data_IF_033007131156
#
_entry.id   IF_033007131156
#
_cell.length_a   1.000
_cell.length_b   1.000
_cell.length_c   1.000
_cell.angle_alpha   90.00
_cell.angle_beta   90.00
_cell.angle_gamma   90.00
#
_symmetry.space_group_name_H-M   'P 1'
#
loop_
_entity.id
_entity.type
_entity.pdbx_description
1 polymer ?
#
# COMPACT_ATOMS: atom_id res chain seq x y z
N UNK A 1 9.01 0.52 14.45
CA UNK A 1 8.84 0.75 13.20
C UNK A 1 9.64 0.49 12.17
N UNK A 2 9.03 0.09 11.01
CA UNK A 2 10.35 -0.47 9.75
C UNK A 2 10.03 1.18 9.15
N UNK A 3 11.03 1.80 8.82
CA UNK A 3 10.92 2.74 7.80
C UNK A 3 11.71 2.88 6.45
N UNK A 4 11.21 2.73 5.28
CA UNK A 4 11.88 3.77 4.27
C UNK A 4 12.01 4.45 3.07
N UNK A 5 12.54 4.50 2.77
CA UNK A 5 12.76 5.58 1.25
C UNK A 5 11.67 5.08 0.18
N UNK A 6 10.81 5.90 -0.07
CA UNK A 6 9.68 4.96 -1.64
C UNK A 6 9.42 6.68 -2.17
N UNK A 7 10.71 6.63 -2.74
CA UNK A 7 10.27 8.42 -4.13
C UNK A 7 11.03 8.90 -3.56
N UNK A 8 10.40 10.52 -3.29
CA UNK A 8 10.32 11.30 -2.51
C UNK A 8 10.24 11.49 -1.28
N UNK A 9 9.38 10.50 -0.51
CA UNK A 9 8.69 10.00 0.77
C UNK A 9 9.20 8.81 1.38
N UNK A 10 9.34 9.29 2.86
CA UNK A 10 9.61 8.00 3.75
C UNK A 10 8.21 7.28 4.05
N UNK A 11 7.94 5.89 3.75
CA UNK A 11 6.92 5.04 4.58
C UNK A 11 7.53 4.52 5.58
N UNK A 12 6.72 4.28 6.17
CA UNK A 12 6.90 3.31 7.52
C UNK A 12 5.84 2.37 8.03
N UNK A 13 6.30 1.19 8.57
CA UNK A 13 5.79 0.32 8.67
C UNK A 13 5.25 0.18 10.30
N UNK A 14 4.31 0.77 10.72
CA UNK A 14 4.01 1.09 12.20
C UNK A 14 3.98 -0.29 12.99
N UNK A 15 4.49 -0.63 13.49
CA UNK A 15 3.93 -2.18 14.18
C UNK A 15 3.34 -1.69 15.83
N UNK A 16 2.03 -1.82 15.65
CA UNK A 16 1.14 -1.99 16.49
C UNK A 16 0.61 -3.12 17.37
N UNK A 17 1.33 -2.59 18.45
CA UNK A 17 0.87 -4.25 19.09
C UNK A 17 -0.23 -4.06 20.41
N UNK A 18 -1.42 -5.17 20.34
CA UNK A 18 -1.88 -5.34 21.92
C UNK A 18 -1.81 -6.54 22.81
N UNK A 19 -0.74 -5.70 23.53
CA UNK A 19 0.18 -6.50 24.38
C UNK A 19 0.08 -8.00 23.65
N UNK A 20 0.38 -8.80 24.33
CA UNK A 20 0.63 -10.51 24.15
C UNK A 20 0.32 -11.03 22.52
N UNK A 21 -0.59 -10.47 23.01
CA UNK A 21 -2.27 -10.62 21.49
C UNK A 21 -2.18 -10.95 20.49
N UNK A 22 -1.49 -9.34 19.77
CA UNK A 22 -1.35 -9.33 18.21
C UNK A 22 -0.01 -8.36 18.09
N UNK A 23 0.50 -8.46 16.68
CA UNK A 23 1.52 -7.53 16.75
C UNK A 23 0.71 -7.36 14.68
N UNK A 24 0.54 -6.14 14.77
CA UNK A 24 0.15 -5.88 13.09
C UNK A 24 1.10 -4.66 12.83
N UNK A 25 1.02 -3.82 11.16
CA UNK A 25 1.10 -2.52 10.87
C UNK A 25 0.18 -1.77 10.25
N UNK A 26 0.06 -0.67 10.84
CA UNK A 26 -0.17 0.17 10.32
C UNK A 26 0.68 0.96 9.16
N UNK A 27 0.10 2.39 8.28
CA UNK A 27 1.24 2.33 7.36
C UNK A 27 1.43 3.99 7.68
N UNK A 28 2.50 4.40 8.01
CA UNK A 28 2.59 5.86 8.21
C UNK A 28 3.70 6.59 7.32
N UNK A 29 3.99 8.16 7.02
CA UNK A 29 4.85 8.28 6.35
C UNK A 29 4.80 9.41 6.77
N UNK A 30 6.47 10.36 6.25
CA UNK A 30 7.16 11.19 6.69
C UNK A 30 8.01 11.60 5.33
N UNK A 31 7.89 13.35 5.32
CA UNK A 31 8.71 13.77 4.52
C UNK A 31 10.42 14.37 4.54
N UNK A 32 10.39 14.15 5.85
CA UNK A 32 11.84 14.13 6.65
C UNK A 32 12.27 13.41 7.39
N UNK A 33 11.86 12.82 7.07
CA UNK A 33 12.87 11.32 8.23
C UNK A 33 12.37 11.35 9.83
N UNK A 34 11.78 12.79 10.28
CA UNK A 34 11.39 13.09 11.74
C UNK A 34 10.28 13.12 12.33
N UNK A 35 9.45 13.92 11.58
CA UNK A 35 7.58 14.23 11.87
C UNK A 35 7.00 13.16 11.09
N UNK A 36 6.41 11.82 11.74
CA UNK A 36 5.42 10.62 11.06
C UNK A 36 4.14 10.63 11.40
N UNK A 37 3.24 10.95 10.43
CA UNK A 37 2.22 10.55 10.68
C UNK A 37 1.23 9.24 10.12
N UNK A 38 0.66 8.51 10.38
CA UNK A 38 -0.11 7.63 9.91
C UNK A 38 -1.52 7.62 9.20
N UNK A 39 -1.11 7.45 7.88
CA UNK A 39 -1.70 7.81 6.56
C UNK A 39 -3.23 7.47 6.80
N UNK A 40 -4.18 5.80 8.27
CA UNK A 40 -5.07 6.28 8.34
C UNK A 40 -4.93 5.67 9.57
N UNK A 41 -5.32 6.43 10.74
CA UNK A 41 -5.25 6.27 12.00
C UNK A 41 -6.34 5.07 12.45
N UNK A 42 -5.91 3.75 13.30
CA UNK A 42 -6.75 2.41 12.82
C UNK A 42 -7.22 1.83 12.06
N UNK A 43 -6.46 2.28 10.35
CA UNK A 43 -6.69 0.95 9.96
C UNK A 43 -5.25 0.34 9.97
N UNK A 44 -5.05 -1.55 9.76
CA UNK A 44 -4.19 -1.73 9.91
C UNK A 44 -4.48 -2.34 8.00
N UNK A 45 -2.97 -1.93 7.42
CA UNK A 45 -2.05 -1.93 6.22
C UNK A 45 -2.07 -3.78 5.93
N UNK A 46 -0.84 -3.91 7.42
CA UNK A 46 -0.50 -5.40 7.36
C UNK A 46 -1.12 -6.15 8.27
N UNK A 47 -1.95 -7.10 8.10
CA UNK A 47 -2.53 -7.84 9.12
C UNK A 47 -1.95 -8.84 9.63
N UNK A 48 -2.13 -9.41 10.51
CA UNK A 48 -1.52 -10.75 10.82
C UNK A 48 -2.45 -11.89 10.10
N UNK A 49 -2.13 -13.22 10.27
CA UNK A 49 -2.96 -14.14 9.46
C UNK A 49 -3.96 -14.33 10.22
N UNK A 50 -5.22 -15.58 9.71
CA UNK A 50 -6.64 -15.64 9.96
C UNK A 50 -5.89 -16.29 11.17
N UNK A 51 -6.96 -16.91 12.38
CA UNK A 51 -6.99 -17.76 13.53
C UNK A 51 -6.19 -19.28 12.80
N UNK A 52 -5.38 -19.48 13.49
CA UNK A 52 -4.56 -20.99 13.42
C UNK A 52 -3.85 -20.95 12.30
N UNK A 53 -3.62 -19.96 11.23
CA UNK A 53 -2.02 -19.56 10.53
C UNK A 53 -1.08 -19.34 11.02
N UNK A 54 -0.21 -19.90 10.72
CA UNK A 54 1.45 -19.92 11.30
C UNK A 54 1.60 -17.87 11.56
N UNK A 55 1.13 -17.14 11.50
CA UNK A 55 1.30 -16.23 11.47
C UNK A 55 0.38 -15.52 12.21
N UNK A 56 -1.18 -16.07 12.39
CA UNK A 56 -2.16 -15.82 13.47
C UNK A 56 -1.83 -14.80 14.63
N UNK A 57 -0.72 -14.80 15.80
CA UNK A 57 -0.87 -13.83 16.64
C UNK A 57 0.39 -12.91 16.73
N UNK A 58 0.85 -12.66 15.26
CA UNK A 58 1.52 -11.12 14.97
C UNK A 58 2.53 -11.64 13.85
N UNK A 59 2.79 -10.24 13.34
CA UNK A 59 3.75 -10.07 12.08
C UNK A 59 4.29 -8.61 12.73
N UNK A 60 5.97 -8.96 12.10
CA UNK A 60 6.96 -7.93 12.13
C UNK A 60 7.16 -7.75 10.44
N UNK A 61 6.62 -6.71 9.46
CA UNK A 61 6.86 -6.22 8.42
C UNK A 61 8.28 -5.35 8.71
N UNK A 62 9.35 -5.85 7.77
CA UNK A 62 10.78 -4.76 7.42
C UNK A 62 10.37 -4.33 6.34
N UNK A 63 11.47 -3.28 6.09
CA UNK A 63 11.56 -2.53 4.97
C UNK A 63 11.70 -3.59 3.61
N UNK A 64 10.70 -3.33 2.96
CA UNK A 64 10.48 -4.34 1.55
C UNK A 64 11.72 -3.67 0.43
N UNK A 65 12.05 -5.08 0.10
CA UNK A 65 12.31 -5.06 -1.17
C UNK A 65 11.78 -4.52 -2.25
N UNK A 66 12.37 -3.69 -3.74
CA UNK A 66 11.44 -3.19 -4.63
C UNK A 66 12.42 -4.49 -5.80
N UNK A 67 11.32 -4.99 -6.76
CA UNK A 67 11.97 -6.04 -7.83
C UNK A 67 10.95 -6.08 -9.08
N UNK A 68 11.54 -5.16 -10.27
CA UNK A 68 10.57 -5.22 -11.20
C UNK A 68 9.55 -4.18 -10.65
N UNK A 69 7.83 -4.98 -11.43
CA UNK A 69 6.78 -4.13 -10.78
C UNK A 69 6.21 -4.62 -9.59
N UNK A 70 7.00 -5.20 -8.72
CA UNK A 70 6.20 -5.70 -7.59
C UNK A 70 7.29 -5.24 -6.06
N UNK A 71 6.85 -4.96 -5.09
CA UNK A 71 7.20 -4.80 -4.03
C UNK A 71 7.14 -6.15 -2.45
N UNK A 72 8.51 -6.28 -2.41
CA UNK A 72 8.66 -7.24 -2.03
C UNK A 72 8.06 -7.25 -0.02
N UNK A 73 7.81 -7.53 0.45
CA UNK A 73 7.47 -7.37 2.34
C UNK A 73 7.97 -9.05 2.84
N UNK A 74 9.43 -8.88 3.01
CA UNK A 74 9.50 -10.03 4.01
C UNK A 74 9.28 -9.44 5.57
N UNK A 75 8.82 -10.19 6.12
CA UNK A 75 8.39 -9.95 7.69
C UNK A 75 8.53 -11.27 8.47
N UNK A 76 8.51 -10.99 10.50
CA UNK A 76 8.45 -12.02 11.13
C UNK A 76 6.83 -12.07 11.31
N UNK A 77 6.68 -13.17 11.54
CA UNK A 77 5.72 -14.16 12.01
C UNK A 77 5.35 -14.98 12.88
N UNK A 78 4.26 -15.24 13.84
CA UNK A 78 4.44 -16.18 14.22
C UNK A 78 3.01 -16.33 15.10
N UNK A 79 2.31 -17.27 15.93
CA UNK A 79 1.28 -18.11 16.34
C UNK A 79 1.64 -18.42 17.66
N UNK A 80 2.87 -18.18 18.39
CA UNK A 80 2.91 -18.28 19.95
C UNK A 80 2.71 -16.91 20.56
N UNK A 81 2.18 -16.90 22.20
CA UNK A 81 2.35 -15.41 22.35
C UNK A 81 3.72 -14.78 22.36
N UNK A 82 3.04 -13.49 22.40
CA UNK A 82 4.55 -12.43 22.25
C UNK A 82 4.88 -12.19 23.87
N UNK A 83 5.89 -12.41 24.09
CA UNK A 83 6.43 -12.36 25.65
C UNK A 83 7.83 -11.36 25.52
N UNK A 84 7.83 -10.24 26.33
CA UNK A 84 8.91 -9.49 26.79
C UNK A 84 9.08 -9.52 28.18
N UNK A 85 8.05 -10.94 29.06
CA UNK A 85 8.56 -10.93 30.00
C UNK A 85 9.15 -12.38 30.64
N UNK A 86 10.06 -12.53 31.80
CA UNK A 86 10.66 -13.29 31.96
C UNK A 86 9.58 -14.32 32.40
N UNK A 87 8.71 -14.32 32.68
CA UNK A 87 7.64 -15.24 32.94
C UNK A 87 6.30 -15.06 31.90
N UNK A 88 5.65 -16.51 31.38
CA UNK A 88 4.54 -16.60 30.77
C UNK A 88 3.78 -16.87 32.07
N UNK A 89 2.46 -16.14 31.76
CA UNK A 89 1.09 -16.80 32.35
C UNK A 89 0.51 -17.08 31.71
N UNK A 90 0.20 -18.97 32.15
CA UNK A 90 -0.65 -19.97 31.30
C UNK A 90 -1.95 -19.69 31.64
N UNK A 91 -2.81 -19.92 30.77
CA UNK A 91 -4.58 -20.09 30.68
C UNK A 91 -5.39 -20.64 32.20
N UNK A 92 -4.49 -21.09 32.89
CA UNK A 92 -4.30 -21.68 34.53
C UNK A 92 -4.46 -20.84 35.03
N UNK A 93 -3.63 -19.76 35.10
CA UNK A 93 -3.31 -18.69 35.78
C UNK A 93 -1.69 -18.60 36.49
N UNK A 94 -1.28 -19.94 36.09
CA UNK A 94 0.57 -20.20 36.98
C UNK A 94 1.37 -19.39 36.23
N UNK A 95 1.98 -18.58 36.93
CA UNK A 95 3.56 -17.93 36.78
C UNK A 95 5.03 -18.64 36.44
N UNK A 96 5.51 -19.01 35.01
CA UNK A 96 6.67 -19.94 35.14
C UNK A 96 8.07 -18.90 34.35
N UNK A 97 8.62 -19.29 34.89
CA UNK A 97 10.34 -18.82 34.72
C UNK A 97 10.39 -19.31 33.20
N UNK A 98 10.84 -18.54 32.38
CA UNK A 98 10.87 -18.81 30.58
C UNK A 98 11.93 -20.34 30.60
N UNK A 99 12.86 -20.48 31.50
CA UNK A 99 13.90 -21.50 30.67
C UNK A 99 13.39 -22.37 29.68
N UNK A 100 12.75 -23.45 29.92
CA UNK A 100 11.80 -24.66 29.11
C UNK A 100 10.72 -23.86 27.99
N UNK A 101 9.91 -22.95 28.26
CA UNK A 101 8.75 -22.56 27.49
C UNK A 101 9.72 -21.54 26.09
N UNK A 102 11.04 -21.06 26.37
CA UNK A 102 12.00 -20.29 25.34
C UNK A 102 11.62 -20.81 24.49
N UNK A 103 12.81 -22.12 25.49
CA UNK A 103 13.61 -22.99 24.41
C UNK A 103 12.41 -24.06 23.23
N UNK A 104 11.25 -23.85 23.97
CA UNK A 104 9.99 -24.43 23.18
C UNK A 104 9.46 -23.47 21.82
N UNK A 105 9.19 -22.13 22.27
CA UNK A 105 9.57 -21.32 21.16
C UNK A 105 10.61 -20.86 20.29
N UNK A 106 11.70 -21.16 20.61
CA UNK A 106 12.64 -20.99 19.73
C UNK A 106 12.23 -22.39 18.65
N UNK A 107 12.37 -23.22 19.32
CA UNK A 107 12.73 -24.53 18.33
C UNK A 107 11.34 -24.69 17.70
N UNK A 108 10.17 -24.29 17.94
CA UNK A 108 8.94 -24.57 17.46
C UNK A 108 8.44 -25.63 18.15
N UNK A 109 7.10 -25.78 18.48
CA UNK A 109 6.09 -27.54 18.25
C UNK A 109 5.17 -27.49 18.17
N UNK A 110 4.86 -28.73 18.01
CA UNK A 110 3.19 -28.95 17.37
C UNK A 110 2.20 -29.09 18.33
N UNK A 111 1.13 -28.63 18.58
CA UNK A 111 -0.06 -28.43 19.21
C UNK A 111 -1.16 -28.93 18.13
N UNK A 112 -1.84 -29.78 18.60
CA UNK A 112 -2.93 -30.13 18.18
C UNK A 112 -2.96 -30.02 15.94
N UNK A 113 -1.99 -30.68 15.79
CA UNK A 113 -1.46 -30.90 14.56
C UNK A 113 -1.19 -29.54 13.71
N UNK A 114 -0.55 -28.36 14.73
CA UNK A 114 -0.50 -27.30 13.89
C UNK A 114 1.03 -26.84 14.67
N UNK A 115 2.28 -26.52 13.48
CA UNK A 115 3.36 -25.80 14.20
C UNK A 115 3.43 -24.75 14.85
N UNK A 116 3.52 -24.48 15.98
CA UNK A 116 4.16 -23.64 16.91
C UNK A 116 5.32 -22.84 16.71
N UNK A 117 5.59 -21.70 16.19
CA UNK A 117 6.91 -21.29 15.80
C UNK A 117 7.07 -20.13 15.96
N UNK A 118 8.34 -18.92 15.10
CA UNK A 118 8.36 -17.97 15.13
C UNK A 118 8.85 -18.34 12.98
N UNK A 119 8.50 -17.75 12.14
CA UNK A 119 8.81 -17.92 10.81
C UNK A 119 8.76 -16.52 9.77
N UNK A 120 9.63 -16.31 9.10
CA UNK A 120 9.89 -15.17 7.89
C UNK A 120 8.59 -15.61 6.84
N UNK A 121 8.00 -14.71 6.33
CA UNK A 121 7.05 -14.75 5.65
C UNK A 121 7.76 -13.47 4.53
N UNK A 122 6.87 -14.10 3.31
CA UNK A 122 6.65 -13.17 2.09
C UNK A 122 5.28 -12.81 1.87
N UNK A 123 4.98 -11.47 1.67
CA UNK A 123 3.97 -10.55 1.26
C UNK A 123 4.48 -9.55 -0.51
N UNK A 124 3.96 -9.63 -1.33
CA UNK A 124 3.62 -8.83 -2.02
C UNK A 124 2.67 -8.13 -2.84
N UNK A 125 3.04 -6.73 -3.17
CA UNK A 125 2.11 -5.57 -3.60
C UNK A 125 2.19 -5.59 -5.20
N UNK A 126 2.04 -4.88 -5.66
CA UNK A 126 1.59 -4.15 -7.37
C UNK A 126 2.89 -3.10 -6.64
N UNK A 127 3.70 -2.13 -7.53
CA UNK A 127 4.35 -1.25 -6.69
C UNK A 127 3.40 -0.22 -7.27
N UNK A 128 3.93 1.07 -6.49
CA UNK A 128 3.15 2.16 -5.58
C UNK A 128 1.28 1.63 -5.11
N UNK A 129 1.18 0.27 -4.99
CA UNK A 129 -0.21 -0.05 -4.44
C UNK A 129 -0.50 0.14 -3.30
N UNK A 130 -0.10 0.93 -2.30
CA UNK A 130 -0.14 1.28 -1.34
C UNK A 130 -1.36 1.68 -0.64
N UNK A 131 -1.23 2.70 -0.99
CA UNK A 131 -3.17 2.68 -1.29
C UNK A 131 -3.81 3.79 -2.23
N UNK A 132 -4.96 3.32 -2.70
CA UNK A 132 -5.49 3.97 -3.63
C UNK A 132 -6.59 5.03 -3.61
N UNK A 133 -6.54 6.07 -4.71
CA UNK A 133 -8.17 6.42 -4.47
C UNK A 133 -9.10 5.55 -4.96
N UNK A 134 -9.91 5.36 -4.06
CA UNK A 134 -11.59 4.42 -4.46
C UNK A 134 -12.46 5.34 -5.44
N UNK A 135 -13.61 4.33 -6.33
CA UNK A 135 -14.74 5.02 -6.58
C UNK A 135 -15.25 3.59 -7.01
N UNK A 136 -16.63 4.12 -5.92
CA UNK A 136 -17.53 2.96 -6.11
C UNK A 136 -18.71 3.03 -7.14
N UNK A 137 -19.72 2.41 -7.60
CA UNK A 137 -20.86 2.78 -8.25
C UNK A 137 -21.35 4.14 -8.77
N UNK A 138 -21.18 5.33 -7.57
CA UNK A 138 -20.90 6.36 -7.79
C UNK A 138 -19.67 7.13 -8.41
N UNK A 139 -19.57 7.88 -9.54
CA UNK A 139 -18.65 8.47 -10.30
C UNK A 139 -17.80 9.54 -9.09
N UNK A 140 -15.88 9.03 -8.98
CA UNK A 140 -15.88 10.21 -8.35
C UNK A 140 -14.66 11.27 -9.16
N UNK A 141 -14.36 12.13 -8.53
CA UNK A 141 -13.88 12.99 -9.28
C UNK A 141 -12.80 12.81 -8.86
N UNK A 142 -11.23 13.22 -9.40
CA UNK A 142 -10.22 14.15 -8.69
C UNK A 142 -9.57 14.92 -9.69
N UNK A 143 -8.98 16.37 -9.08
CA UNK A 143 -8.32 17.37 -9.81
C UNK A 143 -7.25 17.33 -9.27
N UNK A 144 -5.91 16.90 -9.58
CA UNK A 144 -4.34 17.79 -8.88
C UNK A 144 -4.24 18.81 -8.87
N UNK A 145 -2.84 19.20 -8.17
CA UNK A 145 -2.54 20.43 -7.51
C UNK A 145 -1.96 21.04 -9.43
N UNK A 146 -1.92 22.23 -9.88
CA UNK A 146 -1.05 22.37 -11.04
C UNK A 146 0.24 22.63 -10.57
N UNK A 147 0.80 21.34 -11.71
CA UNK A 147 2.46 21.32 -12.61
C UNK A 147 2.46 21.34 -13.18
N UNK A 148 4.15 21.80 -13.91
CA UNK A 148 4.39 22.02 -15.17
C UNK A 148 4.01 20.34 -15.90
N UNK A 149 3.76 20.24 -17.32
CA UNK A 149 3.73 19.04 -17.76
C UNK A 149 5.30 19.25 -18.26
N UNK A 150 5.53 17.93 -18.10
CA UNK A 150 7.19 17.06 -18.53
C UNK A 150 6.82 16.71 -20.18
N UNK A 151 6.11 16.41 -20.66
CA UNK A 151 5.28 15.63 -21.61
C UNK A 151 5.57 14.18 -21.98
N UNK A 152 6.01 13.47 -23.47
CA UNK A 152 5.83 11.83 -23.07
C UNK A 152 4.75 11.48 -22.95
N UNK A 153 4.57 10.33 -22.50
CA UNK A 153 3.37 9.56 -22.07
C UNK A 153 2.81 9.81 -20.90
N UNK A 154 1.20 9.73 -20.22
CA UNK A 154 0.68 9.92 -19.08
C UNK A 154 0.45 8.46 -18.84
N UNK A 155 1.28 7.92 -18.06
CA UNK A 155 0.92 6.40 -17.37
C UNK A 155 0.52 6.50 -15.98
N UNK A 156 -0.90 5.67 -16.08
CA UNK A 156 -1.66 5.38 -14.60
C UNK A 156 -0.83 4.11 -14.07
N UNK A 157 -1.29 3.80 -12.70
CA UNK A 157 -1.31 2.66 -11.79
C UNK A 157 -2.85 2.29 -11.86
N UNK A 158 -3.57 1.85 -11.96
CA UNK A 158 -5.13 1.64 -11.98
C UNK A 158 -5.64 -0.06 -11.99
N UNK A 159 -6.46 -0.41 -11.31
CA UNK A 159 -7.12 -1.28 -11.25
C UNK A 159 -8.89 -0.93 -11.53
N UNK A 160 -9.00 -0.88 -13.02
CA UNK A 160 -10.72 -0.36 -13.20
C UNK A 160 -11.37 -1.20 -13.73
N UNK A 161 -12.81 -1.38 -13.39
CA UNK A 161 -13.59 -2.47 -13.43
C UNK A 161 -14.76 -1.80 -14.42
N UNK A 162 -15.10 -0.67 -13.76
CA UNK A 162 -16.18 0.75 -14.58
C UNK A 162 -15.38 1.62 -15.46
N UNK A 163 -15.32 2.42 -15.57
CA UNK A 163 -14.07 3.27 -16.16
C UNK A 163 -13.65 4.45 -15.70
N UNK A 164 -12.42 4.50 -16.01
CA UNK A 164 -11.56 5.92 -16.30
C UNK A 164 -11.46 6.93 -17.23
N UNK A 165 -11.47 8.24 -17.05
CA UNK A 165 -11.21 8.61 -17.97
C UNK A 165 -10.64 10.17 -17.33
N UNK A 166 -9.69 10.42 -18.30
CA UNK A 166 -8.40 12.17 -17.71
C UNK A 166 -8.65 12.95 -18.93
N UNK A 167 -9.06 14.23 -18.00
CA UNK A 167 -8.87 15.18 -18.24
C UNK A 167 -7.73 16.16 -18.61
N UNK A 168 -7.45 16.70 -19.34
CA UNK A 168 -5.75 17.85 -19.09
C UNK A 168 -6.80 19.08 -18.84
N UNK A 169 -6.77 19.92 -18.00
CA UNK A 169 -6.85 21.21 -17.64
C UNK A 169 -6.12 22.37 -17.96
N UNK A 170 -6.55 23.81 -18.48
CA UNK A 170 -5.76 24.53 -18.61
C UNK A 170 -5.47 25.34 -17.28
N UNK A 171 -4.72 26.68 -16.98
CA UNK A 171 -4.83 27.26 -16.12
C UNK A 171 -6.34 27.31 -15.31
N UNK A 172 -7.33 28.53 -15.91
CA UNK A 172 -8.73 28.82 -15.60
C UNK A 172 -9.44 27.40 -15.01
N UNK A 173 -8.52 25.98 -15.05
CA UNK A 173 -9.62 25.11 -14.90
C UNK A 173 -10.21 24.63 -16.10
N UNK A 174 -10.36 24.69 -16.65
CA UNK A 174 -10.94 24.03 -18.12
C UNK A 174 -10.41 23.39 -18.81
N UNK A 175 -11.20 22.25 -19.09
CA UNK A 175 -9.99 21.34 -20.05
C UNK A 175 -9.96 22.39 -21.28
N UNK A 176 -8.56 21.66 -21.84
CA UNK A 176 -7.71 22.08 -22.94
C UNK A 176 -8.27 21.42 -24.12
N UNK A 177 -8.93 22.18 -25.63
CA UNK A 177 -9.76 21.35 -26.57
C UNK A 177 -8.44 20.12 -26.88
N UNK A 178 -9.56 19.25 -27.14
CA UNK A 178 -8.96 17.79 -27.76
C UNK A 178 -8.25 16.70 -26.51
N UNK A 179 -8.27 17.07 -25.19
CA UNK A 179 -8.57 16.83 -23.26
C UNK A 179 -9.38 16.87 -22.83
N UNK A 180 -10.88 17.08 -23.38
CA UNK A 180 -12.01 16.94 -22.58
C UNK A 180 -12.47 15.20 -22.09
N UNK A 181 -12.76 14.52 -21.08
CA UNK A 181 -13.58 13.97 -21.01
C UNK A 181 -13.87 12.83 -21.71
N UNK A 182 -14.77 13.37 -23.15
CA UNK A 182 -15.31 13.05 -23.83
C UNK A 182 -14.23 12.93 -25.30
N UNK A 183 -12.71 13.40 -25.16
CA UNK A 183 -11.90 13.23 -26.23
C UNK A 183 -11.00 11.49 -25.46
N UNK A 184 -11.08 11.81 -24.50
CA UNK A 184 -10.44 10.71 -23.35
C UNK A 184 -10.90 8.75 -23.75
N UNK A 185 -10.46 8.21 -24.11
CA UNK A 185 -10.58 6.71 -24.34
C UNK A 185 -10.74 6.26 -23.04
N UNK A 186 -11.53 5.82 -22.55
CA UNK A 186 -11.86 4.99 -21.30
C UNK A 186 -11.28 3.79 -21.08
N UNK A 187 -10.60 3.98 -19.52
CA UNK A 187 -9.49 2.70 -19.30
C UNK A 187 -10.65 2.05 -18.36
N UNK A 188 -10.21 0.65 -18.47
CA UNK A 188 -10.80 -0.69 -17.84
C UNK A 188 -9.76 -1.99 -18.07
N UNK A 189 -8.95 -1.30 -16.88
CA UNK A 189 -7.58 -2.50 -16.61
C UNK A 189 -7.24 -2.55 -15.34
N UNK A 190 -6.83 -3.38 -14.92
CA UNK A 190 -5.72 -3.80 -13.71
C UNK A 190 -4.15 -3.94 -13.76
N UNK A 191 -3.45 -2.83 -14.13
CA UNK A 191 -1.97 -2.75 -15.04
C UNK A 191 -1.44 -1.52 -13.87
N UNK A 192 -0.16 -1.78 -13.86
CA UNK A 192 0.89 -0.86 -13.34
C UNK A 192 1.17 0.40 -14.23
N UNK A 193 1.12 0.32 -15.54
CA UNK A 193 1.74 1.25 -16.52
C UNK A 193 0.45 0.95 -17.44
N UNK A 194 -0.77 1.15 -17.89
CA UNK A 194 -1.84 2.25 -18.83
C UNK A 194 -1.65 3.70 -19.43
N UNK A 195 -1.39 3.20 -20.29
CA UNK A 195 -1.06 4.46 -21.07
C UNK A 195 -2.23 5.65 -21.49
N UNK A 196 -2.98 6.39 -21.19
CA UNK A 196 -4.05 7.30 -21.00
C UNK A 196 -4.05 7.89 -22.87
N UNK A 197 -5.13 7.86 -22.90
CA UNK A 197 -4.81 7.81 -24.77
C UNK A 197 -6.39 8.70 -24.69
N UNK A 198 -5.84 9.92 -25.55
CA UNK A 198 -7.27 10.82 -26.42
C UNK A 198 -7.53 10.67 -27.76
N UNK A 199 -8.51 10.87 -28.06
CA UNK A 199 -9.08 10.80 -29.60
C UNK A 199 -7.86 12.15 -30.18
N UNK A 200 -8.20 11.95 -31.76
CA UNK A 200 -6.92 12.22 -32.87
C UNK A 200 -5.28 12.35 -32.69
N UNK A 201 -5.20 11.24 -31.85
CA UNK A 201 -3.23 10.88 -31.25
C UNK A 201 -3.38 11.86 -30.76
N UNK A 202 -4.08 12.83 -29.97
CA UNK A 202 -3.48 14.08 -28.71
C UNK A 202 -2.27 13.78 -27.39
N UNK A 203 -1.60 13.75 -27.20
CA UNK A 203 -0.45 12.98 -26.41
C UNK A 203 0.05 14.52 -25.50
N UNK A 204 0.23 13.92 -23.95
CA UNK A 204 1.07 15.36 -22.98
C UNK A 204 2.45 16.03 -23.92
N UNK A 205 3.18 15.53 -24.64
CA UNK A 205 4.37 16.07 -25.44
C UNK A 205 4.18 17.51 -26.12
N UNK A 206 2.97 17.71 -26.33
CA UNK A 206 2.47 19.34 -26.65
C UNK A 206 2.08 19.94 -25.97
N UNK A 207 2.08 19.73 -24.47
CA UNK A 207 1.64 20.35 -23.89
C UNK A 207 2.75 20.68 -22.53
N UNK A 208 4.40 19.83 -23.18
CA UNK A 208 5.78 20.26 -22.61
C UNK A 208 6.08 21.60 -22.28
N UNK A 209 6.47 21.91 -20.53
CA UNK A 209 6.29 23.12 -20.50
C UNK A 209 5.21 24.04 -19.79
N UNK A 210 4.14 23.49 -19.94
CA UNK A 210 2.76 24.17 -19.91
C UNK A 210 2.65 23.91 -18.55
N UNK A 211 1.96 24.60 -17.74
CA UNK A 211 1.26 24.37 -16.44
C UNK A 211 -0.37 23.74 -16.84
N UNK A 212 -0.40 22.77 -16.56
CA UNK A 212 -1.86 22.00 -15.92
C UNK A 212 -2.10 21.29 -14.94
N UNK A 213 -3.33 20.50 -15.25
CA UNK A 213 -4.30 19.68 -13.98
C UNK A 213 -4.46 18.77 -14.54
N UNK A 214 -4.44 17.59 -13.81
CA UNK A 214 -4.85 16.09 -14.62
C UNK A 214 -6.51 16.40 -13.56
N UNK A 215 -7.79 16.14 -14.15
CA UNK A 215 -8.76 15.76 -14.11
C UNK A 215 -9.42 14.39 -14.26
N UNK A 216 -9.11 13.51 -13.25
CA UNK A 216 -9.44 11.73 -13.64
C UNK A 216 -10.80 12.08 -13.20
N UNK A 217 -11.49 11.17 -13.55
CA UNK A 217 -13.28 10.99 -13.31
C UNK A 217 -13.25 9.31 -13.79
N UNK A 218 -13.82 8.48 -12.98
CA UNK A 218 -13.51 7.23 -12.57
C UNK A 218 -14.87 6.69 -11.74
N UNK A 219 -15.21 5.42 -11.91
CA UNK A 219 -16.22 4.79 -11.65
C UNK A 219 -15.99 3.40 -11.07
N UNK A 220 -16.34 2.58 -10.31
CA UNK A 220 -15.79 1.26 -10.05
C UNK A 220 -14.39 0.89 -10.07
N UNK A 221 -13.51 1.35 -9.69
CA UNK A 221 -12.23 1.09 -9.73
C UNK A 221 -11.33 1.85 -8.58
N UNK A 222 -10.16 1.67 -8.67
CA UNK A 222 -9.07 1.85 -8.33
C UNK A 222 -7.46 2.86 -8.56
N UNK A 223 -7.44 4.53 -8.63
CA UNK A 223 -6.13 4.74 -8.96
C UNK A 223 -5.31 4.90 -8.35
N UNK A 224 -4.10 4.35 -8.12
CA UNK A 224 -3.04 4.20 -7.03
C UNK A 224 -1.94 5.38 -7.15
N UNK A 225 -1.20 5.59 -8.51
CA UNK A 225 -0.64 6.50 -9.03
C UNK A 225 -0.76 7.19 -10.46
N UNK A 226 0.39 8.45 -11.07
CA UNK A 226 0.01 8.47 -12.43
C UNK A 226 1.44 9.14 -12.44
N UNK A 227 1.97 9.11 -13.88
CA UNK A 227 3.23 9.86 -13.74
C UNK A 227 3.65 9.49 -15.11
N UNK A 228 4.50 10.60 -15.79
CA UNK A 228 5.14 10.73 -16.96
C UNK A 228 6.29 9.80 -17.41
N UNK A 229 6.29 9.75 -18.85
CA UNK A 229 7.68 9.16 -19.19
C UNK A 229 8.97 9.98 -19.53
#
# INVERSE_FOLDING_TARGET
MAAFLYSDVYLGMLWVFEGDKSAQAELAFSRDGSEWQRVSPGEIFFRQGEPGSWDSNGILAVAPVIHGDRIYFYYAGWNVPYTDSKFVKQPDGRVIAIDEELARVQAGWVENGKRMQWAIGMATLRLDGFISLHAGKRPGVLTTKSFEATGGKLLLNADVRGDLRTEVLGENAEPLPGYAADDSYPIRSNEIQVKVRWKHGRTVEKLRGKRIRLRFIMREGDLYSFRFD
#
